data_IF_840717065912
#
_entry.id   IF_840717065912
#
_cell.length_a   1.000
_cell.length_b   1.000
_cell.length_c   1.000
_cell.angle_alpha   90.00
_cell.angle_beta   90.00
_cell.angle_gamma   90.00
#
_symmetry.space_group_name_H-M   'P 1'
#
loop_
_entity.id
_entity.type
_entity.pdbx_description
1 polymer ?
#
# COMPACT_ATOMS: atom_id res chain seq x y z
N UNK A 1 33.58 -15.76 -14.58
CA UNK A 1 33.01 -14.31 -14.02
C UNK A 1 31.77 -14.94 -13.56
N UNK A 2 32.49 -14.93 -12.41
CA UNK A 2 31.00 -15.07 -11.39
C UNK A 2 29.62 -14.39 -11.65
N UNK A 3 28.81 -14.49 -12.46
CA UNK A 3 27.14 -13.88 -12.26
C UNK A 3 26.96 -13.40 -10.69
N UNK A 4 27.46 -12.15 -10.30
CA UNK A 4 26.65 -11.07 -9.82
C UNK A 4 25.31 -10.94 -9.38
N UNK A 5 24.64 -10.86 -9.00
CA UNK A 5 23.31 -10.58 -8.52
C UNK A 5 22.72 -9.64 -9.05
N UNK A 6 21.82 -9.65 -9.89
CA UNK A 6 21.16 -8.25 -10.79
C UNK A 6 21.40 -7.16 -10.07
N UNK A 7 21.32 -7.17 -8.86
CA UNK A 7 21.36 -5.70 -8.43
C UNK A 7 22.51 -5.06 -8.18
N UNK A 8 23.52 -6.52 -7.79
CA UNK A 8 24.57 -6.01 -7.80
C UNK A 8 25.27 -5.30 -9.17
N UNK A 9 24.99 -5.91 -10.04
CA UNK A 9 25.46 -5.51 -11.43
C UNK A 9 24.82 -4.24 -11.64
N UNK A 10 23.03 -4.04 -11.56
CA UNK A 10 22.81 -2.55 -11.13
C UNK A 10 23.31 -1.61 -10.73
N UNK A 11 24.15 -1.54 -9.66
CA UNK A 11 24.62 -0.89 -8.41
C UNK A 11 25.73 -0.53 -9.07
N UNK A 12 27.14 -1.47 -9.56
CA UNK A 12 27.84 -1.43 -10.27
C UNK A 12 27.85 -0.29 -11.75
N UNK A 13 26.74 -0.61 -12.78
CA UNK A 13 26.29 0.14 -13.74
C UNK A 13 26.27 2.06 -13.91
N UNK A 14 26.07 2.58 -12.48
CA UNK A 14 25.49 3.45 -12.28
C UNK A 14 26.13 4.28 -11.47
N UNK A 15 27.40 4.23 -10.82
CA UNK A 15 28.40 4.51 -9.67
C UNK A 15 28.70 5.88 -10.61
N UNK A 16 28.58 5.39 -12.17
CA UNK A 16 29.34 7.15 -12.55
C UNK A 16 28.26 8.29 -13.04
N UNK A 17 27.24 7.74 -12.97
CA UNK A 17 26.03 9.04 -13.47
C UNK A 17 24.59 8.63 -12.95
N UNK A 18 23.53 9.55 -11.63
CA UNK A 18 22.48 8.97 -11.37
C UNK A 18 21.12 9.01 -12.39
N UNK A 19 21.96 10.38 -13.73
CA UNK A 19 20.78 10.36 -14.32
C UNK A 19 20.42 9.31 -15.34
N UNK A 20 21.66 8.53 -15.64
CA UNK A 20 21.55 7.55 -16.14
C UNK A 20 20.23 6.42 -15.90
N UNK A 21 20.13 6.25 -14.71
CA UNK A 21 19.09 5.32 -13.56
C UNK A 21 17.72 6.00 -14.03
N UNK A 22 17.42 7.02 -13.90
CA UNK A 22 16.02 7.28 -14.52
C UNK A 22 15.89 7.11 -16.08
N UNK A 23 17.16 7.37 -16.69
CA UNK A 23 16.85 6.99 -18.45
C UNK A 23 16.35 5.34 -18.47
N UNK A 24 17.16 4.34 -17.88
CA UNK A 24 16.74 2.98 -18.17
C UNK A 24 15.87 2.71 -17.31
N UNK A 25 15.01 3.16 -16.67
CA UNK A 25 14.14 2.88 -15.74
C UNK A 25 12.82 3.27 -16.96
N UNK A 26 12.94 4.91 -17.56
CA UNK A 26 12.04 5.41 -18.47
C UNK A 26 12.03 4.34 -19.70
N UNK A 27 13.36 3.28 -20.40
CA UNK A 27 13.55 2.79 -21.56
C UNK A 27 12.53 1.49 -20.95
N UNK A 28 12.89 1.18 -19.75
CA UNK A 28 12.12 -0.75 -19.25
C UNK A 28 10.93 -0.36 -19.34
N UNK A 29 10.06 1.08 -18.66
CA UNK A 29 8.68 1.39 -18.47
C UNK A 29 7.84 1.12 -20.16
N UNK A 30 8.59 1.97 -21.06
CA UNK A 30 8.13 1.75 -22.73
C UNK A 30 8.09 0.69 -23.40
N UNK A 31 8.89 0.06 -22.64
CA UNK A 31 9.18 -1.84 -23.24
C UNK A 31 8.11 -2.25 -23.03
N UNK A 32 8.03 -2.11 -21.49
CA UNK A 32 6.59 -3.18 -20.32
C UNK A 32 5.35 -2.45 -21.36
N UNK A 33 5.44 -0.88 -21.26
CA UNK A 33 3.86 -0.60 -21.88
C UNK A 33 3.95 -0.87 -23.24
N UNK A 34 4.70 -1.32 -24.37
CA UNK A 34 4.59 -1.73 -25.69
C UNK A 34 4.51 -3.18 -25.34
N UNK A 35 4.79 -3.98 -24.37
CA UNK A 35 4.13 -5.74 -24.42
C UNK A 35 2.95 -5.61 -24.06
N UNK A 36 2.51 -4.55 -23.12
CA UNK A 36 1.41 -4.78 -22.32
C UNK A 36 0.00 -3.86 -23.36
N UNK A 37 0.55 -3.03 -24.52
CA UNK A 37 -0.37 -2.39 -25.65
C UNK A 37 -0.68 -0.97 -24.50
N UNK A 38 -0.63 -0.61 -23.59
CA UNK A 38 -0.89 0.79 -22.84
C UNK A 38 0.31 1.24 -21.94
N UNK A 39 0.07 2.57 -21.62
CA UNK A 39 1.12 3.33 -20.77
C UNK A 39 1.04 2.69 -19.22
N UNK A 40 2.59 2.29 -19.02
CA UNK A 40 3.22 2.07 -17.51
C UNK A 40 3.48 3.28 -16.84
N UNK A 41 3.03 3.35 -15.91
CA UNK A 41 3.62 4.42 -14.75
C UNK A 41 3.80 3.59 -13.21
N UNK A 42 4.48 3.87 -12.76
CA UNK A 42 5.00 3.84 -11.25
C UNK A 42 4.83 4.62 -10.23
N UNK A 43 4.72 4.05 -9.00
CA UNK A 43 4.41 4.99 -8.04
C UNK A 43 5.21 3.96 -6.65
N UNK A 44 6.59 4.37 -6.18
CA UNK A 44 7.24 3.33 -5.74
C UNK A 44 7.82 3.92 -4.44
N UNK A 45 7.37 3.81 -3.16
CA UNK A 45 7.72 3.44 -1.79
C UNK A 45 9.01 3.24 -1.52
N UNK A 46 10.10 4.13 -0.64
CA UNK A 46 10.99 3.14 -0.38
C UNK A 46 10.72 2.81 1.19
N UNK A 47 10.25 2.26 1.04
CA UNK A 47 9.56 1.37 2.38
C UNK A 47 10.32 0.97 3.67
N UNK A 48 11.86 1.22 3.83
CA UNK A 48 12.74 1.84 4.55
C UNK A 48 12.74 3.12 5.41
N UNK A 49 12.26 4.15 4.67
CA UNK A 49 12.46 5.49 4.75
C UNK A 49 11.13 5.68 5.75
N UNK A 50 11.21 6.53 6.99
CA UNK A 50 10.54 6.91 7.86
C UNK A 50 9.05 7.37 7.56
N UNK A 51 9.14 8.18 5.77
CA UNK A 51 8.00 8.93 5.64
C UNK A 51 7.90 8.60 4.36
N UNK A 52 7.47 7.15 4.25
CA UNK A 52 7.17 6.83 2.63
C UNK A 52 5.70 6.62 2.85
N UNK A 53 5.09 7.22 3.61
CA UNK A 53 3.70 6.38 3.74
C UNK A 53 3.08 7.16 2.58
N UNK A 54 1.89 6.59 2.37
CA UNK A 54 0.88 7.58 1.44
C UNK A 54 0.07 8.76 1.65
N UNK A 55 0.21 9.60 1.63
CA UNK A 55 0.08 11.33 1.81
C UNK A 55 -0.42 11.76 1.15
N UNK A 56 -1.02 13.15 1.72
CA UNK A 56 -2.05 14.10 0.30
C UNK A 56 -0.56 14.91 -0.66
N UNK A 57 0.65 14.87 0.07
CA UNK A 57 1.60 15.45 -1.29
C UNK A 57 1.74 14.37 -2.89
N UNK A 58 1.16 13.46 -2.57
CA UNK A 58 1.53 12.11 -3.38
C UNK A 58 0.49 12.51 -4.70
N UNK A 59 -0.83 12.93 -4.18
CA UNK A 59 -2.24 13.35 -5.32
C UNK A 59 -1.09 13.96 -6.29
N UNK A 60 -0.36 15.53 -6.09
CA UNK A 60 -0.07 16.25 -7.01
C UNK A 60 0.63 15.68 -7.95
N UNK A 61 1.53 14.74 -7.54
CA UNK A 61 2.67 13.64 -7.90
C UNK A 61 1.79 13.17 -9.02
N UNK A 62 0.83 12.59 -8.55
CA UNK A 62 -0.03 11.26 -9.31
C UNK A 62 -0.67 11.82 -10.29
N UNK A 63 -1.29 13.48 -9.93
CA UNK A 63 -2.34 14.21 -11.34
C UNK A 63 -1.20 14.24 -12.45
N UNK A 64 0.09 14.85 -11.79
CA UNK A 64 0.84 15.31 -13.32
C UNK A 64 1.45 13.95 -13.90
N UNK A 65 1.74 12.70 -13.46
CA UNK A 65 1.74 11.57 -14.48
C UNK A 65 0.76 11.15 -15.14
N UNK A 66 -0.43 11.10 -14.62
CA UNK A 66 -1.73 10.94 -14.93
C UNK A 66 -1.97 11.61 -16.20
N UNK A 67 -1.54 13.01 -16.18
CA UNK A 67 -2.18 13.89 -17.24
C UNK A 67 -0.71 13.44 -18.96
N UNK A 68 0.24 13.30 -18.49
CA UNK A 68 0.97 12.48 -19.53
C UNK A 68 1.07 10.77 -19.75
N UNK A 69 0.18 10.18 -18.96
CA UNK A 69 -0.53 8.56 -19.44
C UNK A 69 -1.61 8.81 -20.77
N UNK A 70 -2.45 9.59 -20.10
CA UNK A 70 -3.92 9.87 -20.55
C UNK A 70 -4.05 10.37 -22.11
N UNK A 71 -2.54 11.25 -22.56
CA UNK A 71 -2.91 11.18 -23.32
C UNK A 71 -2.81 10.02 -25.13
N UNK A 72 -2.24 9.26 -24.17
CA UNK A 72 -1.80 8.29 -25.25
C UNK A 72 -2.65 6.87 -25.45
N UNK A 73 -3.54 6.78 -24.02
CA UNK A 73 -4.10 5.94 -23.30
C UNK A 73 -5.29 5.93 -23.05
N UNK A 74 -6.39 4.90 -22.59
CA UNK A 74 -7.99 5.47 -21.70
C UNK A 74 -7.46 4.26 -20.73
N UNK A 75 -6.61 3.21 -21.08
CA UNK A 75 -6.04 2.50 -20.28
C UNK A 75 -4.69 2.31 -19.79
N UNK A 76 -4.61 1.83 -18.43
CA UNK A 76 -3.44 2.26 -17.69
C UNK A 76 -2.96 1.33 -16.87
N UNK A 77 -1.86 0.74 -16.65
CA UNK A 77 -0.58 -0.20 -15.70
C UNK A 77 -0.24 0.93 -14.60
N UNK A 78 -0.39 0.57 -13.48
CA UNK A 78 -0.02 1.11 -12.31
C UNK A 78 1.12 0.25 -11.32
N UNK A 79 2.99 0.32 -11.79
CA UNK A 79 3.45 -0.71 -11.26
C UNK A 79 3.46 0.08 -9.35
N UNK A 80 3.11 -0.57 -8.03
CA UNK A 80 2.61 -0.11 -7.19
C UNK A 80 3.39 -0.77 -5.90
N UNK A 81 4.39 0.12 -5.62
CA UNK A 81 5.50 -0.76 -4.29
C UNK A 81 4.84 0.58 -3.28
N UNK A 82 4.22 0.27 -2.08
CA UNK A 82 4.05 1.08 -0.75
C UNK A 82 3.49 0.39 0.53
N UNK A 83 3.66 0.34 1.86
CA UNK A 83 3.50 -0.03 3.03
C UNK A 83 2.22 0.68 2.76
N UNK A 84 1.33 1.59 3.19
CA UNK A 84 0.20 2.07 2.79
C UNK A 84 0.56 3.21 3.42
N UNK A 85 -0.83 3.97 3.88
CA UNK A 85 -0.52 5.43 4.62
C UNK A 85 -1.95 5.72 4.31
N UNK A 86 -2.50 6.92 4.38
CA UNK A 86 -3.59 7.57 4.81
C UNK A 86 -4.74 6.99 3.69
N UNK A 87 -5.98 6.25 3.85
CA UNK A 87 -6.78 5.55 3.73
C UNK A 87 -7.77 6.88 2.18
N UNK A 88 -7.88 7.93 3.30
CA UNK A 88 -8.42 8.40 2.11
C UNK A 88 -7.66 9.35 1.20
N UNK A 89 -6.41 9.59 0.85
CA UNK A 89 -5.57 9.72 -0.05
C UNK A 89 -5.32 8.71 -1.04
N UNK A 90 -5.57 6.89 -0.65
CA UNK A 90 -5.63 6.28 -1.50
C UNK A 90 -7.09 5.99 -2.27
N UNK A 91 -8.69 6.93 -1.27
CA UNK A 91 -9.49 6.80 -2.34
C UNK A 91 -9.71 7.88 -3.30
N UNK A 92 -9.32 8.93 -2.97
CA UNK A 92 -8.42 9.95 -3.86
C UNK A 92 -7.58 9.76 -5.07
N UNK A 93 -6.62 8.75 -5.00
CA UNK A 93 -6.03 8.40 -6.07
C UNK A 93 -7.09 7.43 -6.91
N UNK A 94 -7.78 6.30 -6.14
CA UNK A 94 -8.73 5.65 -7.04
C UNK A 94 -9.30 6.67 -7.74
N UNK A 95 -9.87 7.47 -7.46
CA UNK A 95 -11.16 8.64 -8.41
C UNK A 95 -10.19 9.39 -9.39
N UNK A 96 -9.05 9.27 -9.51
CA UNK A 96 -8.40 10.12 -10.40
C UNK A 96 -8.06 8.98 -11.19
N UNK A 97 -7.80 7.79 -11.04
CA UNK A 97 -7.34 6.74 -12.15
C UNK A 97 -8.83 6.36 -12.66
N UNK A 98 -9.58 5.99 -11.77
CA UNK A 98 -10.95 5.28 -12.70
C UNK A 98 -11.54 6.49 -13.46
N UNK A 99 -11.68 7.48 -13.01
CA UNK A 99 -12.23 8.72 -13.90
C UNK A 99 -11.19 9.35 -15.30
N UNK A 100 -9.84 9.28 -15.12
CA UNK A 100 -9.20 8.95 -16.91
C UNK A 100 -9.08 8.28 -17.14
N UNK A 101 -8.77 6.71 -16.99
CA UNK A 101 -8.66 5.82 -17.44
C UNK A 101 -10.01 4.74 -17.63
N UNK A 102 -11.02 5.07 -18.05
CA UNK A 102 -11.75 4.92 -18.65
C UNK A 102 -12.43 3.04 -18.93
N UNK A 103 -11.32 2.81 -19.59
CA UNK A 103 -11.23 1.66 -20.62
C UNK A 103 -10.43 0.69 -19.39
N UNK A 104 -9.27 0.57 -18.91
CA UNK A 104 -9.04 -0.11 -17.31
C UNK A 104 -7.86 0.42 -16.87
N UNK A 105 -7.87 0.49 -15.20
CA UNK A 105 -6.98 0.41 -14.63
C UNK A 105 -6.33 -0.88 -14.00
N UNK A 106 -5.07 -1.11 -14.10
CA UNK A 106 -4.47 -2.31 -13.67
C UNK A 106 -3.51 -2.02 -12.53
N UNK A 107 -3.04 -2.81 -11.52
CA UNK A 107 -2.13 -2.69 -10.72
C UNK A 107 -1.40 -3.53 -10.52
N UNK A 108 0.10 -3.38 -10.61
CA UNK A 108 1.25 -3.67 -11.03
C UNK A 108 2.21 -3.96 -9.41
N UNK A 109 1.91 -5.15 -8.54
CA UNK A 109 2.35 -5.26 -7.35
C UNK A 109 3.96 -6.06 -7.56
N UNK A 110 5.19 -5.50 -7.73
CA UNK A 110 6.75 -5.64 -7.94
C UNK A 110 6.85 -6.77 -6.59
N UNK A 111 6.73 -6.29 -5.64
CA UNK A 111 6.76 -6.57 -4.08
C UNK A 111 6.19 -6.64 -2.83
N UNK A 112 5.48 -5.35 -2.66
CA UNK A 112 4.63 -5.42 -1.67
C UNK A 112 3.71 -4.29 -1.73
N UNK A 113 2.27 -4.59 -1.62
CA UNK A 113 1.01 -3.21 -1.77
C UNK A 113 0.54 -2.99 -0.37
N UNK A 114 0.67 -3.05 1.05
CA UNK A 114 -0.07 -2.92 2.11
C UNK A 114 -1.07 -2.03 2.13
N UNK A 115 -2.01 -2.49 3.48
CA UNK A 115 -2.85 -1.14 3.48
C UNK A 115 -3.41 -0.20 2.75
N UNK A 116 -3.24 1.26 2.59
CA UNK A 116 -4.14 2.08 1.96
C UNK A 116 -3.17 1.78 0.50
N UNK A 117 -2.17 0.89 0.36
CA UNK A 117 -2.10 0.71 -1.47
C UNK A 117 -2.49 -0.86 -1.69
N UNK A 118 -3.20 -1.45 -0.19
CA UNK A 118 -3.80 -2.79 -0.88
C UNK A 118 -5.72 -1.82 -1.30
N UNK A 119 -5.70 -1.00 -0.48
CA UNK A 119 -6.99 -0.31 -0.91
C UNK A 119 -7.27 0.37 -2.51
N UNK A 120 -5.91 0.65 -3.09
CA UNK A 120 -5.31 1.09 -3.89
C UNK A 120 -6.17 -0.02 -4.90
N UNK A 121 -5.15 -1.04 -4.75
CA UNK A 121 -4.94 -2.79 -5.25
C UNK A 121 -6.02 -2.62 -5.82
N UNK A 122 -6.93 -2.92 -4.58
CA UNK A 122 -8.38 -3.88 -5.13
C UNK A 122 -9.70 -2.79 -5.84
N UNK A 123 -9.29 -1.66 -6.05
CA UNK A 123 -10.03 -0.65 -6.40
C UNK A 123 -9.51 -0.71 -8.35
N UNK A 124 -8.89 -1.56 -8.42
CA UNK A 124 -8.09 -2.06 -10.00
C UNK A 124 -9.26 -2.89 -10.35
N UNK A 125 -8.91 -2.96 -12.10
CA UNK A 125 -9.65 -4.06 -12.74
C UNK A 125 -8.86 -5.11 -12.46
N UNK A 126 -7.52 -5.25 -12.63
CA UNK A 126 -6.66 -6.58 -12.72
C UNK A 126 -5.70 -5.86 -11.78
N UNK A 127 -5.24 -6.94 -10.91
CA UNK A 127 -4.10 -6.69 -9.62
C UNK A 127 -3.15 -7.74 -10.61
N UNK A 128 -1.98 -7.42 -11.28
CA UNK A 128 -0.82 -8.16 -11.29
C UNK A 128 0.20 -8.35 -10.66
N UNK A 129 0.69 -10.14 -10.10
CA UNK A 129 1.47 -10.23 -8.74
C UNK A 129 2.53 -11.15 -9.51
N UNK A 130 3.32 -11.60 -8.88
CA UNK A 130 4.61 -12.63 -8.92
C UNK A 130 4.71 -13.72 -7.98
N UNK A 131 5.64 -13.97 -7.91
CA UNK A 131 5.77 -15.33 -6.61
C UNK A 131 6.31 -14.25 -5.26
N UNK A 132 7.01 -13.11 -5.37
CA UNK A 132 7.40 -12.14 -4.60
C UNK A 132 6.44 -11.40 -4.27
N UNK A 133 5.36 -11.35 -5.01
CA UNK A 133 4.04 -9.97 -4.45
C UNK A 133 3.64 -10.06 -3.37
N UNK A 134 3.01 -9.02 -2.40
CA UNK A 134 2.18 -9.51 -1.71
C UNK A 134 1.25 -8.27 -1.45
N UNK A 135 0.01 -8.55 -1.25
CA UNK A 135 -0.93 -7.36 -0.45
C UNK A 135 -1.13 -7.43 1.13
N UNK A 136 -1.75 -6.71 1.72
CA UNK A 136 -1.78 -6.75 3.02
C UNK A 136 -3.57 -6.31 3.72
N UNK A 137 -4.06 -6.49 4.73
CA UNK A 137 -5.01 -6.50 5.19
C UNK A 137 -5.57 -4.66 5.08
N UNK A 138 -6.69 -4.41 4.85
CA UNK A 138 -6.32 -3.04 5.05
C UNK A 138 -7.63 -2.78 6.32
N UNK A 139 -7.06 -3.15 7.58
CA UNK A 139 -7.77 -3.47 8.79
C UNK A 139 -7.36 -1.62 9.37
N UNK A 140 -7.83 -0.62 9.88
CA UNK A 140 -7.34 0.73 10.11
C UNK A 140 -6.42 0.33 11.25
N UNK A 141 -5.34 0.79 11.71
CA UNK A 141 -4.64 1.48 12.84
C UNK A 141 -4.45 2.33 13.29
N UNK A 142 -5.09 2.64 14.79
CA UNK A 142 -4.77 3.38 15.83
C UNK A 142 -3.43 3.65 16.35
N UNK A 143 -3.05 4.92 16.55
CA UNK A 143 -1.96 5.58 17.31
C UNK A 143 -2.10 5.46 18.57
N UNK A 144 -1.50 4.57 19.71
CA UNK A 144 -1.82 4.91 21.17
C UNK A 144 -0.22 5.43 21.95
N UNK A 145 -0.51 6.68 22.46
CA UNK A 145 0.61 7.21 23.31
C UNK A 145 0.72 6.18 24.39
N UNK A 146 2.13 5.25 24.43
CA UNK A 146 2.22 4.65 25.69
C UNK A 146 2.89 5.36 26.90
N UNK A 147 2.88 5.15 28.31
CA UNK A 147 3.35 6.33 29.24
C UNK A 147 4.70 6.70 28.86
N UNK A 148 5.62 5.98 28.21
CA UNK A 148 7.09 6.04 27.79
C UNK A 148 7.06 6.96 26.45
N UNK A 149 6.38 7.68 26.31
CA UNK A 149 5.80 8.80 24.87
C UNK A 149 6.33 7.96 23.90
N UNK A 150 6.36 6.75 23.66
CA UNK A 150 6.66 6.01 22.44
C UNK A 150 4.97 6.31 21.68
N UNK A 151 5.00 6.16 20.54
CA UNK A 151 3.74 5.99 19.92
C UNK A 151 3.57 4.06 19.41
N UNK A 152 2.64 3.60 19.70
CA UNK A 152 2.66 2.28 19.52
C UNK A 152 1.28 1.98 18.05
N UNK A 153 1.11 2.23 17.09
CA UNK A 153 -0.01 1.54 16.29
C UNK A 153 -1.03 0.08 16.85
N UNK A 154 -2.12 -0.08 17.10
CA UNK A 154 -2.92 -1.02 17.15
C UNK A 154 -3.70 -0.69 16.66
N UNK A 155 -4.43 -2.42 16.30
CA UNK A 155 -5.61 -2.76 15.30
C UNK A 155 -6.92 -1.72 15.82
N UNK A 156 -7.59 -0.87 15.30
CA UNK A 156 -8.91 -0.46 15.80
C UNK A 156 -9.74 -1.50 16.45
N UNK A 157 -9.91 -3.06 15.92
CA UNK A 157 -10.69 -3.90 15.91
C UNK A 157 -9.96 -4.28 17.45
N UNK A 158 -8.98 -4.26 17.62
CA UNK A 158 -8.60 -4.73 19.23
C UNK A 158 -9.37 -4.03 20.30
N UNK A 159 -9.05 -3.15 20.39
CA UNK A 159 -9.99 -1.91 20.89
C UNK A 159 -11.42 -2.12 21.12
N UNK A 160 -11.95 -2.10 20.05
CA UNK A 160 -13.53 -2.57 20.55
C UNK A 160 -13.85 -3.92 20.78
N UNK A 161 -12.92 -5.25 20.32
CA UNK A 161 -13.09 -6.34 20.27
C UNK A 161 -12.40 -6.33 22.48
N UNK A 162 -11.57 -5.70 22.64
CA UNK A 162 -11.69 -5.80 24.24
C UNK A 162 -12.78 -5.24 24.81
N UNK A 163 -13.51 -4.08 24.28
CA UNK A 163 -14.70 -3.75 24.92
C UNK A 163 -15.61 -4.65 24.89
N UNK A 164 -15.89 -5.31 24.09
CA UNK A 164 -17.41 -6.22 23.92
C UNK A 164 -16.73 -8.35 24.95
N UNK A 165 -14.94 -7.52 24.73
CA UNK A 165 -15.15 -9.13 25.60
C UNK A 165 -15.22 -8.65 27.15
N UNK A 166 -14.73 -7.85 27.30
CA UNK A 166 -15.19 -6.99 28.62
C UNK A 166 -16.47 -6.91 29.03
N UNK A 167 -17.28 -6.80 28.21
CA UNK A 167 -18.87 -7.09 28.39
C UNK A 167 -19.56 -7.86 28.59
N UNK A 168 -18.81 -9.17 27.99
CA UNK A 168 -19.64 -10.42 28.03
C UNK A 168 -18.96 -10.77 29.20
N UNK A 169 -17.30 -10.68 29.90
CA UNK A 169 -17.11 -11.47 30.98
C UNK A 169 -17.71 -11.19 32.03
N UNK A 170 -18.17 -9.33 32.32
CA UNK A 170 -18.89 -8.85 33.00
C UNK A 170 -20.34 -9.26 33.28
N UNK A 171 -21.02 -9.72 32.31
CA UNK A 171 -22.49 -10.22 32.14
C UNK A 171 -22.29 -11.61 32.57
N UNK A 172 -21.76 -12.44 32.42
CA UNK A 172 -21.30 -13.92 32.87
C UNK A 172 -20.93 -13.59 34.80
N UNK A 173 -19.84 -12.84 34.64
CA UNK A 173 -20.10 -12.79 36.66
C UNK A 173 -19.17 -11.38 36.78
N UNK A 174 -20.92 -10.39 37.41
CA UNK A 174 -20.12 -9.16 37.89
C UNK A 174 -19.44 -8.64 38.53
N UNK A 175 -19.03 -9.49 39.09
CA UNK A 175 -17.56 -9.17 40.43
C UNK A 175 -16.45 -9.06 38.78
N UNK A 176 -16.21 -9.34 38.24
CA UNK A 176 -15.12 -8.85 37.17
C UNK A 176 -15.31 -7.46 36.69
N UNK A 177 -16.42 -6.62 36.92
CA UNK A 177 -16.33 -5.33 36.71
C UNK A 177 -15.06 -4.62 37.53
N UNK A 178 -15.11 -4.89 38.90
CA UNK A 178 -14.02 -3.85 39.71
C UNK A 178 -12.74 -4.72 38.94
N UNK A 179 -12.15 -5.72 38.34
CA UNK A 179 -10.66 -6.06 38.15
C UNK A 179 -10.69 -5.28 35.95
N UNK A 180 -11.55 -5.52 35.80
CA UNK A 180 -11.44 -4.21 34.58
C UNK A 180 -11.64 -3.01 34.58
N UNK A 181 -11.97 -1.97 35.95
CA UNK A 181 -12.18 -0.69 36.16
C UNK A 181 -11.10 -0.18 35.87
N UNK A 182 -9.61 -0.45 36.21
CA UNK A 182 -8.39 -0.07 35.61
C UNK A 182 -8.20 0.34 34.48
N UNK A 183 -8.89 -0.95 33.13
CA UNK A 183 -8.84 -0.80 32.01
C UNK A 183 -9.24 0.26 31.36
N UNK A 184 -10.91 0.61 31.93
CA UNK A 184 -11.81 1.40 31.38
C UNK A 184 -11.67 2.27 31.76
N UNK A 185 -10.62 2.95 32.34
CA UNK A 185 -10.43 4.46 32.85
C UNK A 185 -9.45 4.76 31.63
N UNK A 186 -8.48 3.69 31.41
CA UNK A 186 -7.91 4.46 29.74
C UNK A 186 -8.40 5.06 28.62
N UNK A 187 -9.26 3.69 28.94
CA UNK A 187 -9.43 4.19 27.17
C UNK A 187 -10.98 5.39 27.32
N UNK A 188 -10.46 6.27 26.41
CA UNK A 188 -11.42 7.72 26.30
C UNK A 188 -12.93 7.00 25.30
N UNK A 189 -13.86 7.58 25.57
CA UNK A 189 -14.73 7.35 24.83
C UNK A 189 -14.62 7.64 23.40
N UNK A 190 -14.01 8.95 23.09
CA UNK A 190 -13.98 9.35 21.50
C UNK A 190 -13.14 8.42 21.23
N UNK A 191 -12.17 7.36 21.26
CA UNK A 191 -11.27 6.29 20.64
C UNK A 191 -11.99 5.78 20.59
N UNK A 192 -13.14 4.77 20.97
CA UNK A 192 -14.10 3.72 20.93
C UNK A 192 -14.80 4.22 19.38
N UNK A 193 -15.39 5.82 19.70
CA UNK A 193 -16.37 6.24 18.51
C UNK A 193 -15.03 6.10 17.08
N UNK A 194 -13.85 7.05 17.28
CA UNK A 194 -13.04 6.74 16.45
C UNK A 194 -13.00 5.42 16.04
N UNK A 195 -12.48 4.87 16.34
CA UNK A 195 -12.33 3.13 16.12
C UNK A 195 -13.75 2.53 15.43
N UNK A 196 -14.68 2.60 15.81
CA UNK A 196 -15.70 2.11 15.17
C UNK A 196 -15.94 2.88 13.38
N UNK A 197 -15.62 4.31 13.82
CA UNK A 197 -15.69 4.90 12.54
C UNK A 197 -14.85 4.83 11.39
N UNK A 198 -13.60 4.25 11.97
CA UNK A 198 -12.51 3.91 11.19
C UNK A 198 -12.62 2.45 10.30
N UNK A 199 -13.38 1.77 11.29
CA UNK A 199 -13.61 0.32 10.55
C UNK A 199 -15.17 0.22 9.78
N UNK A 200 -16.08 1.15 10.06
CA UNK A 200 -16.98 1.40 8.96
C UNK A 200 -16.20 2.07 7.68
N UNK A 201 -15.66 3.03 7.97
CA UNK A 201 -14.98 3.80 6.20
C UNK A 201 -14.22 2.27 5.74
N UNK A 202 -13.50 2.01 6.37
CA UNK A 202 -12.12 0.65 5.47
C UNK A 202 -13.49 -0.25 4.94
N UNK A 203 -14.52 -0.34 5.61
CA UNK A 203 -15.57 -1.90 5.09
C UNK A 203 -16.57 -1.31 3.95
N UNK A 204 -16.68 -0.16 4.12
CA UNK A 204 -17.10 0.54 2.94
C UNK A 204 -17.09 0.94 1.89
N UNK A 205 -15.39 1.47 2.35
CA UNK A 205 -14.21 1.26 1.09
C UNK A 205 -13.79 0.35 0.40
N UNK A 206 -13.93 -0.69 1.30
CA UNK A 206 -13.26 -2.28 0.23
C UNK A 206 -15.06 -2.67 -0.35
N UNK A 207 -16.25 -2.74 0.41
CA UNK A 207 -17.05 -2.82 -1.02
C UNK A 207 -17.78 -2.18 -1.82
N UNK A 208 -17.55 -1.05 -1.97
CA UNK A 208 -17.65 -0.16 -2.80
C UNK A 208 -16.67 -0.12 -4.40
N UNK A 209 -15.46 -0.22 -3.65
CA UNK A 209 -14.35 -0.35 -4.65
C UNK A 209 -13.64 -1.86 -4.90
N UNK A 210 -13.97 -3.07 -3.94
CA UNK A 210 -14.18 -4.67 -4.53
C UNK A 210 -15.59 -4.98 -6.13
N UNK A 211 -16.40 -4.18 -5.94
CA UNK A 211 -17.10 -3.98 -7.01
C UNK A 211 -17.13 -3.24 -8.15
N UNK A 212 -16.94 -2.36 -7.87
CA UNK A 212 -16.13 -1.12 -9.37
C UNK A 212 -14.85 -1.65 -9.91
N UNK A 213 -14.28 -2.32 -9.27
CA UNK A 213 -12.89 -2.81 -9.21
C UNK A 213 -12.40 -4.48 -9.29
N UNK A 214 -11.61 -5.36 -8.93
CA UNK A 214 -11.04 -6.28 -8.59
C UNK A 214 -11.87 -7.81 -8.41
N UNK A 215 -13.30 -7.07 -7.98
CA UNK A 215 -14.05 -8.22 -7.63
C UNK A 215 -15.43 -7.90 -8.69
N UNK A 216 -15.49 -6.82 -9.76
CA UNK A 216 -16.16 -6.74 -10.33
C UNK A 216 -17.30 -7.66 -11.41
N UNK A 217 -18.42 -7.86 -11.15
CA UNK A 217 -19.56 -8.89 -11.26
C UNK A 217 -19.50 -9.92 -10.30
N UNK A 218 -18.39 -10.03 -9.42
CA UNK A 218 -19.04 -11.06 -8.87
C UNK A 218 -20.00 -10.83 -7.60
N UNK A 219 -20.93 -12.39 -7.18
CA UNK A 219 -21.76 -12.19 -6.52
C UNK A 219 -21.78 -10.97 -5.31
N UNK A 220 -23.09 -10.36 -4.64
CA UNK A 220 -22.87 -9.68 -3.44
C UNK A 220 -21.85 -9.91 -2.18
N UNK A 221 -22.49 -11.54 -2.22
CA UNK A 221 -22.01 -12.53 -1.24
C UNK A 221 -20.66 -12.52 -0.96
N UNK A 222 -19.75 -12.67 -2.07
CA UNK A 222 -18.71 -12.78 -1.55
C UNK A 222 -18.32 -11.44 -1.59
N UNK A 223 -18.11 -10.29 -2.22
CA UNK A 223 -18.24 -9.00 -1.92
C UNK A 223 -18.16 -8.43 -0.28
N UNK A 224 -19.03 -8.57 0.11
CA UNK A 224 -19.66 -8.68 1.55
C UNK A 224 -18.42 -9.75 2.61
N UNK A 225 -18.23 -10.76 2.06
CA UNK A 225 -17.23 -11.98 2.79
C UNK A 225 -15.74 -11.35 2.53
N UNK A 226 -15.25 -10.92 1.07
CA UNK A 226 -13.84 -10.43 1.66
C UNK A 226 -13.69 -9.26 1.71
N UNK A 227 -14.96 -8.37 1.63
CA UNK A 227 -14.33 -7.24 2.20
C UNK A 227 -13.99 -6.94 4.13
N UNK A 228 -14.71 -8.19 4.69
CA UNK A 228 -15.21 -8.20 5.93
C UNK A 228 -13.39 -8.86 6.10
N UNK A 229 -12.93 -9.87 5.45
CA UNK A 229 -12.07 -10.21 5.87
C UNK A 229 -10.50 -9.39 6.05
N UNK A 230 -10.76 -8.69 4.71
CA UNK A 230 -9.78 -7.32 4.45
C UNK A 230 -9.49 -6.11 5.53
N UNK A 231 -10.94 -6.20 6.56
CA UNK A 231 -11.16 -4.98 7.46
C UNK A 231 -11.25 -5.44 8.66
N UNK A 232 -11.42 -6.62 9.04
CA UNK A 232 -11.71 -6.86 10.28
C UNK A 232 -10.49 -8.06 10.94
N UNK A 233 -9.49 -8.31 10.40
CA UNK A 233 -8.26 -9.45 10.88
C UNK A 233 -9.29 -10.32 11.23
N UNK A 234 -9.91 -10.93 11.18
CA UNK A 234 -10.13 -12.09 11.79
C UNK A 234 -9.59 -13.14 10.78
N UNK A 235 -9.19 -12.88 9.79
CA UNK A 235 -8.70 -13.67 8.75
C UNK A 235 -7.19 -13.47 8.84
N UNK A 236 -6.62 -12.32 9.38
CA UNK A 236 -5.12 -11.97 9.26
C UNK A 236 -5.36 -11.39 10.87
N UNK A 237 -4.43 -12.03 11.36
CA UNK A 237 -4.37 -11.82 12.87
C UNK A 237 -3.32 -10.56 13.07
N UNK A 238 -2.55 -10.19 12.25
CA UNK A 238 -1.75 -9.20 12.10
C UNK A 238 -2.10 -8.45 10.89
N UNK A 239 -1.81 -6.95 11.17
CA UNK A 239 -1.83 -6.39 9.87
C UNK A 239 -0.75 -5.91 9.42
N UNK A 240 0.37 -6.47 9.54
CA UNK A 240 1.41 -7.17 8.54
C UNK A 240 1.28 -8.50 8.08
N UNK A 241 0.35 -8.78 8.53
CA UNK A 241 -0.29 -9.88 7.71
C UNK A 241 0.08 -9.69 6.04
N UNK A 242 0.83 -11.27 5.49
CA UNK A 242 1.49 -11.37 3.92
C UNK A 242 0.16 -12.07 3.25
N UNK A 243 -0.59 -11.48 2.28
CA UNK A 243 -1.67 -11.97 1.27
C UNK A 243 -0.80 -12.50 -0.36
N UNK A 244 -0.27 -13.88 -0.57
CA UNK A 244 0.28 -13.60 -1.52
C UNK A 244 -0.71 -14.02 -2.97
N UNK A 245 -0.22 -14.48 -3.83
CA UNK A 245 -1.23 -14.01 -5.43
C UNK A 245 -2.25 -15.48 -5.20
N UNK A 246 -2.01 -16.53 -4.42
CA UNK A 246 -2.69 -17.86 -4.38
C UNK A 246 -4.29 -17.38 -3.43
N UNK A 247 -3.54 -16.60 -2.34
CA UNK A 247 -4.54 -16.34 -1.10
C UNK A 247 -5.15 -15.23 -2.04
N UNK A 248 -4.98 -13.97 -2.29
CA UNK A 248 -5.55 -13.13 -3.17
C UNK A 248 -6.55 -13.73 -4.02
N UNK A 249 -6.46 -14.33 -4.73
CA UNK A 249 -7.43 -15.36 -6.15
C UNK A 249 -7.97 -16.39 -5.90
N UNK A 250 -7.39 -17.03 -5.20
CA UNK A 250 -8.11 -18.37 -4.76
C UNK A 250 -9.25 -18.19 -3.40
N UNK A 251 -8.97 -17.46 -2.38
CA UNK A 251 -9.66 -17.03 -1.24
C UNK A 251 -10.28 -16.03 -1.26
N UNK A 252 -9.25 -15.04 -1.55
CA UNK A 252 -10.58 -13.97 -1.75
C UNK A 252 -11.07 -13.18 -2.48
N UNK A 253 -11.13 -14.34 -4.14
CA UNK A 253 -11.20 -14.38 -5.16
C UNK A 253 -11.39 -12.70 -6.02
N UNK A 254 -10.09 -11.97 -6.24
CA UNK A 254 -9.55 -10.96 -6.51
C UNK A 254 -9.59 -11.39 -8.37
N UNK A 255 -9.53 -10.64 -8.54
CA UNK A 255 -8.95 -10.48 -10.36
C UNK A 255 -7.84 -10.45 -10.20
N UNK A 256 -6.67 -11.46 -9.98
CA UNK A 256 -5.50 -11.33 -9.90
C UNK A 256 -4.76 -12.47 -11.35
N UNK A 257 -3.89 -11.89 -11.91
CA UNK A 257 -3.14 -12.26 -13.12
C UNK A 257 -1.67 -12.75 -12.50
N UNK A 258 -1.35 -13.91 -12.07
CA UNK A 258 0.42 -14.22 -11.65
C UNK A 258 1.05 -14.09 -12.68
N UNK A 259 2.10 -13.72 -13.58
CA UNK A 259 3.53 -13.52 -13.86
C UNK A 259 4.73 -14.09 -13.21
N UNK A 260 4.50 -15.73 -13.60
CA UNK A 260 5.99 -15.90 -13.60
C UNK A 260 7.27 -15.36 -13.56
N UNK A 261 8.69 -15.77 -12.53
CA UNK A 261 9.53 -15.41 -12.91
C UNK A 261 10.37 -15.44 -14.22
N UNK A 262 9.82 -16.12 -15.12
CA UNK A 262 10.42 -16.63 -16.54
C UNK A 262 9.50 -15.43 -17.43
N UNK A 263 8.03 -15.34 -17.41
CA UNK A 263 7.29 -14.58 -17.83
C UNK A 263 8.37 -12.59 -18.38
N UNK A 264 8.78 -12.65 -19.87
CA UNK A 264 9.51 -11.50 -20.10
C UNK A 264 9.59 -10.27 -19.53
N UNK A 265 7.56 -10.13 -19.18
CA UNK A 265 6.97 -8.95 -18.75
C UNK A 265 7.66 -8.74 -17.27
N UNK A 266 7.11 -10.16 -16.73
CA UNK A 266 7.62 -10.05 -14.97
C UNK A 266 9.19 -9.65 -14.83
N UNK A 267 10.63 -10.37 -16.17
CA UNK A 267 11.47 -9.78 -16.21
C UNK A 267 11.70 -8.39 -16.48
N UNK A 268 10.93 -7.64 -17.26
CA UNK A 268 11.27 -6.20 -17.54
C UNK A 268 10.58 -5.49 -16.29
N UNK A 269 9.26 -6.04 -15.96
CA UNK A 269 9.16 -5.21 -14.37
C UNK A 269 10.56 -5.52 -12.94
N UNK A 270 10.56 -6.34 -13.06
CA UNK A 270 11.40 -6.90 -11.83
C UNK A 270 13.29 -5.97 -11.78
N UNK A 271 13.75 -6.01 -13.11
CA UNK A 271 14.65 -4.75 -13.94
C UNK A 271 14.28 -3.51 -13.31
N UNK A 272 12.97 -3.47 -13.75
CA UNK A 272 12.55 -1.53 -13.57
C UNK A 272 12.83 -1.30 -11.74
N UNK A 273 12.06 -2.42 -11.35
CA UNK A 273 12.37 -2.62 -9.60
C UNK A 273 13.62 -2.39 -8.93
N UNK A 274 14.72 -3.11 -9.74
CA UNK A 274 15.80 -3.04 -8.82
C UNK A 274 16.53 -1.75 -9.22
N UNK A 275 15.96 -1.37 -10.16
CA UNK A 275 16.67 0.39 -10.35
C UNK A 275 16.17 0.91 -9.53
N UNK A 276 15.07 1.29 -8.95
CA UNK A 276 14.42 1.83 -9.19
C UNK A 276 14.73 2.02 -6.71
N UNK A 277 15.08 0.65 -6.76
CA UNK A 277 15.38 0.65 -5.62
C UNK A 277 17.01 0.88 -5.57
N UNK A 278 17.70 0.43 -6.27
CA UNK A 278 18.98 1.08 -6.14
C UNK A 278 19.19 2.77 -6.25
N UNK A 279 18.37 3.22 -6.70
CA UNK A 279 17.75 4.94 -6.60
C UNK A 279 17.69 5.30 -5.05
N UNK A 280 16.92 4.88 -4.28
CA UNK A 280 17.01 4.80 -3.04
C UNK A 280 18.47 4.28 -2.28
N UNK A 281 18.91 3.75 -2.73
CA UNK A 281 20.31 3.69 -1.81
C UNK A 281 21.23 4.62 -2.50
N UNK A 282 20.82 4.90 -3.43
CA UNK A 282 22.15 6.23 -3.87
C UNK A 282 21.49 7.57 -3.56
N UNK A 283 20.36 7.59 -2.87
CA UNK A 283 19.63 8.69 -2.50
C UNK A 283 18.79 8.59 -0.88
N UNK A 284 19.43 8.27 0.24
CA UNK A 284 18.87 7.92 1.35
C UNK A 284 17.95 8.88 1.94
N UNK A 285 17.90 10.30 1.41
CA UNK A 285 16.90 11.31 1.81
C UNK A 285 15.58 10.94 0.60
N UNK A 286 15.42 9.99 -0.19
CA UNK A 286 14.50 9.34 -1.01
C UNK A 286 13.68 8.59 -0.27
N UNK A 287 12.48 9.51 -0.46
CA UNK A 287 11.28 8.73 -0.16
C UNK A 287 10.28 7.90 -0.44
N UNK A 288 10.23 8.60 -1.88
CA UNK A 288 9.27 7.99 -3.30
C UNK A 288 9.68 8.63 -4.38
N UNK A 289 9.61 7.63 -5.33
CA UNK A 289 9.59 7.32 -7.12
C UNK A 289 8.17 7.72 -7.98
N UNK A 290 7.79 8.73 -8.10
CA UNK A 290 6.69 8.77 -9.27
C UNK A 290 7.41 9.09 -10.73
N UNK A 291 6.99 7.42 -11.31
CA UNK A 291 7.65 7.83 -12.71
C UNK A 291 6.82 7.60 -13.87
N UNK A 292 7.00 8.11 -15.17
CA UNK A 292 6.50 7.76 -16.45
C UNK A 292 7.61 7.55 -17.56
N UNK A 293 7.29 6.99 -19.07
CA UNK A 293 8.04 7.25 -19.91
C UNK A 293 8.88 8.44 -20.18
N UNK A 294 8.22 9.63 -19.74
CA UNK A 294 8.93 10.89 -20.11
C UNK A 294 9.13 12.01 -18.88
N UNK A 295 8.65 11.55 -17.70
CA UNK A 295 9.11 12.24 -16.39
C UNK A 295 9.58 11.04 -15.03
N UNK A 296 10.19 11.79 -14.44
CA UNK A 296 10.56 10.98 -13.37
C UNK A 296 11.21 11.96 -12.43
N UNK A 297 10.20 11.71 -10.86
CA UNK A 297 10.26 12.72 -9.58
C UNK A 297 10.30 12.09 -8.60
N UNK A 298 11.29 12.37 -7.49
CA UNK A 298 11.93 11.83 -6.43
C UNK A 298 11.34 13.34 -5.52
N UNK A 299 10.25 12.41 -5.21
CA UNK A 299 10.22 13.37 -3.81
C UNK A 299 11.38 12.74 -2.25
N UNK A 300 11.91 14.05 -2.01
CA UNK A 300 13.33 14.13 -1.52
C UNK A 300 12.48 14.33 0.15
N UNK A 301 12.85 13.94 1.26
CA UNK A 301 12.19 14.89 2.71
C UNK A 301 13.78 14.42 3.54
N UNK A 302 14.20 15.67 3.99
CA UNK A 302 15.54 15.41 5.05
C UNK A 302 14.50 15.38 6.72
N UNK A 303 15.57 14.31 7.22
CA UNK A 303 14.80 14.31 8.48
C UNK A 303 16.01 14.71 9.23
N UNK A 304 15.73 16.14 9.64
CA UNK A 304 16.17 16.69 10.48
C UNK A 304 16.15 15.97 11.87
N UNK A 305 17.34 15.96 12.69
CA UNK A 305 17.24 15.23 13.74
C UNK A 305 16.58 16.31 14.79
N UNK A 306 15.60 16.58 15.82
CA UNK A 306 15.34 17.18 16.93
C UNK A 306 16.52 17.46 17.23
N UNK A 307 17.20 18.13 17.53
CA UNK A 307 18.49 18.75 18.99
C UNK A 307 17.32 18.40 19.93
N UNK A 308 17.70 18.13 20.68
CA UNK A 308 17.12 17.23 22.11
C UNK A 308 17.11 19.17 23.15
N UNK A 309 16.03 19.23 23.23
CA UNK A 309 15.54 19.98 24.16
C UNK A 309 16.46 19.78 25.12
N UNK A 310 17.40 20.27 25.78
CA UNK A 310 18.06 20.88 26.95
C UNK A 310 17.29 20.93 28.06
N UNK A 311 17.59 19.70 29.24
CA UNK A 311 16.35 20.75 30.09
C UNK A 311 16.71 21.70 31.11
N UNK A 312 16.04 22.60 31.09
CA UNK A 312 15.76 23.70 31.52
C UNK A 312 16.19 23.39 32.93
N UNK A 313 17.55 24.17 33.40
CA UNK A 313 18.31 24.06 34.76
C UNK A 313 17.00 24.69 35.80
#
# INVERSE_FOLDING_TARGET
MTNGDLFSQVLQEYRPDPNTLAKKRQEILKDLGNKLGAPVVAYIANTTHPISAMMQPDVDSVIDFVKVASKSSKELYLILESSGGDGNVAEKLLHIFRETFTKSFNVIVPNSAKSAATMLSIGADKIIMGTNSELGPIDPQIAVSLPTGQVQYVPAKSITGTLTKIKEDIEKNEKLATMYYPVLQQIRPETIKFCEDAIAFSTSFAKRWLEKGAMRGKPKKDLDRTAKELTTGDRFNMHGSVINHEEAKGDLGLNVEFWDQKDEKWQLLWNYYLRAKASFQMNPNAAKLFETVETSVTMNVQIIPMQGVQPVK
#
